data_IF_011120696448
#
_entry.id   IF_011120696448
#
_cell.length_a   1.000
_cell.length_b   1.000
_cell.length_c   1.000
_cell.angle_alpha   90.00
_cell.angle_beta   90.00
_cell.angle_gamma   90.00
#
_symmetry.space_group_name_H-M   'P 1'
#
loop_
_entity.id
_entity.type
_entity.pdbx_description
1 polymer ?
#
# COMPACT_ATOMS: atom_id res chain seq x y z
N UNK A 1 -3.75 -18.70 -3.75
CA UNK A 1 -4.42 -18.89 -4.51
C UNK A 1 -5.10 -20.40 -4.63
N UNK A 2 -6.50 -20.08 -4.65
CA UNK A 2 -7.50 -21.51 -4.59
C UNK A 2 -6.86 -22.43 -5.00
N UNK A 3 -6.62 -23.78 -4.33
CA UNK A 3 -6.34 -25.09 -4.97
C UNK A 3 -7.79 -25.38 -5.94
N UNK A 4 -7.42 -24.90 -7.06
CA UNK A 4 -8.13 -25.21 -8.45
C UNK A 4 -8.83 -26.62 -8.54
N UNK A 5 -7.59 -27.25 -7.89
CA UNK A 5 -8.17 -28.91 -8.15
C UNK A 5 -9.07 -29.55 -7.28
N UNK A 6 -9.21 -28.76 -6.11
CA UNK A 6 -9.87 -29.59 -4.88
C UNK A 6 -11.59 -28.93 -5.48
N UNK A 7 -11.71 -27.44 -5.95
CA UNK A 7 -13.10 -27.32 -6.35
C UNK A 7 -13.44 -27.45 -7.64
N UNK A 8 -12.32 -28.46 -9.02
CA UNK A 8 -13.21 -28.97 -9.41
C UNK A 8 -13.27 -30.57 -9.26
N UNK A 9 -12.58 -31.38 -8.23
CA UNK A 9 -13.37 -32.38 -7.93
C UNK A 9 -14.37 -32.43 -6.98
N UNK A 10 -14.30 -31.46 -6.62
CA UNK A 10 -15.88 -31.05 -5.86
C UNK A 10 -17.10 -30.67 -6.45
N UNK A 11 -17.00 -30.23 -7.78
CA UNK A 11 -18.00 -30.18 -8.87
C UNK A 11 -17.86 -31.27 -10.04
N UNK A 12 -17.53 -31.99 -9.60
CA UNK A 12 -18.10 -33.21 -10.63
C UNK A 12 -16.95 -33.11 -11.74
N UNK A 13 -15.68 -32.82 -11.36
CA UNK A 13 -14.41 -32.37 -12.58
C UNK A 13 -15.20 -31.62 -13.60
N UNK A 14 -15.51 -30.50 -13.25
CA UNK A 14 -16.06 -29.33 -13.86
C UNK A 14 -14.43 -28.84 -15.00
N UNK A 15 -14.98 -28.28 -15.69
CA UNK A 15 -14.15 -27.43 -16.64
C UNK A 15 -13.28 -26.51 -15.98
N UNK A 16 -11.88 -26.40 -16.02
CA UNK A 16 -11.29 -25.31 -15.08
C UNK A 16 -10.70 -24.36 -16.65
N UNK A 17 -11.20 -23.30 -16.07
CA UNK A 17 -10.37 -21.87 -17.12
C UNK A 17 -9.48 -21.33 -16.44
N UNK A 18 -8.39 -21.66 -16.91
CA UNK A 18 -6.81 -20.64 -15.93
C UNK A 18 -7.18 -19.34 -16.93
N UNK A 19 -6.90 -18.10 -16.20
CA UNK A 19 -6.48 -16.62 -16.78
C UNK A 19 -4.88 -16.44 -16.25
N UNK A 20 -3.71 -16.50 -17.18
CA UNK A 20 -2.37 -16.03 -16.43
C UNK A 20 -2.61 -14.70 -15.93
N UNK A 21 -2.11 -14.61 -14.67
CA UNK A 21 -2.10 -13.39 -14.32
C UNK A 21 -0.34 -12.27 -14.73
N UNK A 22 -1.03 -11.56 -15.24
CA UNK A 22 0.26 -10.71 -15.46
C UNK A 22 0.98 -10.25 -14.53
N UNK A 23 2.01 -10.67 -13.87
CA UNK A 23 2.83 -10.24 -12.28
C UNK A 23 3.94 -9.67 -12.79
N UNK A 24 4.27 -8.76 -12.75
CA UNK A 24 5.81 -8.32 -13.13
C UNK A 24 6.88 -8.73 -11.61
N UNK A 25 7.92 -8.90 -12.15
CA UNK A 25 8.79 -9.65 -10.83
C UNK A 25 8.91 -8.43 -9.52
N UNK A 26 8.50 -8.87 -8.25
CA UNK A 26 8.35 -8.77 -7.28
C UNK A 26 9.90 -8.62 -6.55
N UNK A 27 10.27 -8.07 -6.33
CA UNK A 27 11.90 -7.97 -5.17
C UNK A 27 11.59 -7.98 -3.68
N UNK A 28 11.63 -8.88 -2.85
CA UNK A 28 11.55 -9.13 -1.68
C UNK A 28 12.50 -9.24 -1.04
N UNK A 29 12.27 -7.93 0.17
CA UNK A 29 13.00 -7.31 1.22
C UNK A 29 12.54 -8.07 3.04
N UNK A 30 13.51 -8.35 3.28
CA UNK A 30 13.05 -8.59 4.92
C UNK A 30 14.09 -7.74 6.12
N UNK A 31 13.74 -7.26 7.15
CA UNK A 31 14.31 -7.11 8.08
C UNK A 31 15.56 -8.00 8.37
N UNK A 32 16.84 -7.49 9.19
CA UNK A 32 17.98 -8.48 9.60
C UNK A 32 17.59 -9.07 10.98
N UNK A 33 16.53 -8.17 11.42
CA UNK A 33 16.19 -9.25 12.88
C UNK A 33 14.56 -9.06 12.93
N UNK A 34 13.92 -9.82 14.24
CA UNK A 34 12.35 -9.06 13.94
C UNK A 34 11.98 -7.84 14.56
N UNK A 35 11.16 -7.32 14.24
CA UNK A 35 11.07 -5.51 14.96
C UNK A 35 10.08 -5.48 15.93
N UNK A 36 10.78 -5.17 16.91
CA UNK A 36 9.54 -4.93 18.34
C UNK A 36 8.22 -4.33 18.11
N UNK A 37 8.36 -3.12 17.55
CA UNK A 37 7.33 -2.38 16.70
C UNK A 37 7.29 -2.04 15.35
N UNK A 38 6.63 -2.94 14.89
CA UNK A 38 6.47 -3.37 13.24
C UNK A 38 5.84 -1.53 12.73
N UNK A 39 5.03 -1.21 13.87
CA UNK A 39 4.00 -0.01 13.23
C UNK A 39 5.08 1.36 12.81
N UNK A 40 5.89 1.49 13.56
CA UNK A 40 7.18 2.17 13.53
C UNK A 40 7.94 2.12 12.48
N UNK A 41 8.70 0.42 12.43
CA UNK A 41 9.55 0.20 11.47
C UNK A 41 8.57 0.62 10.06
N UNK A 42 7.11 -0.12 10.04
CA UNK A 42 6.33 0.20 8.40
C UNK A 42 6.44 1.80 8.51
N UNK A 43 6.34 2.92 9.55
CA UNK A 43 6.38 4.44 8.78
C UNK A 43 7.34 4.43 8.51
N UNK A 44 8.59 4.12 9.51
CA UNK A 44 10.07 4.64 8.48
C UNK A 44 10.45 4.11 7.52
N UNK A 45 9.88 2.87 6.96
CA UNK A 45 9.94 2.32 5.49
C UNK A 45 9.36 2.87 4.61
N UNK A 46 7.95 3.23 5.10
CA UNK A 46 7.42 4.38 3.80
C UNK A 46 7.94 5.59 3.40
N UNK A 47 8.59 6.26 4.46
CA UNK A 47 9.39 7.75 4.56
C UNK A 47 10.68 7.52 4.25
N UNK A 48 11.65 6.36 4.06
CA UNK A 48 12.19 6.00 3.38
C UNK A 48 12.22 5.53 2.03
N UNK A 49 10.85 5.25 1.59
CA UNK A 49 10.84 4.40 0.18
C UNK A 49 10.45 6.12 -0.42
N UNK A 50 10.07 6.92 0.07
CA UNK A 50 9.27 8.16 -0.07
C UNK A 50 10.79 9.06 -0.37
N UNK A 51 11.88 9.02 0.33
CA UNK A 51 12.64 9.80 0.36
C UNK A 51 14.13 9.26 -0.50
N UNK A 52 14.47 7.99 -0.63
CA UNK A 52 15.26 7.46 -0.79
C UNK A 52 15.34 6.87 -3.05
N UNK A 53 14.01 6.53 -3.25
CA UNK A 53 13.20 5.86 -4.66
C UNK A 53 13.30 7.10 -5.37
N UNK A 54 14.05 6.67 -6.44
CA UNK A 54 14.01 7.62 -7.99
C UNK A 54 12.94 7.61 -8.81
N UNK A 55 12.01 6.45 -8.60
CA UNK A 55 11.09 5.88 -9.56
C UNK A 55 10.01 6.79 -9.05
N UNK A 56 9.06 7.23 -9.69
CA UNK A 56 7.63 7.35 -9.37
C UNK A 56 6.79 6.02 -9.34
N UNK A 57 5.66 5.61 -8.18
CA UNK A 57 5.14 4.71 -7.72
C UNK A 57 4.40 4.89 -6.69
N UNK A 58 3.16 4.82 -6.12
CA UNK A 58 2.82 4.91 -5.20
C UNK A 58 3.06 3.08 -4.18
N UNK A 59 2.64 3.93 -2.86
CA UNK A 59 3.08 2.60 -1.90
C UNK A 59 1.57 2.11 -1.51
N UNK A 60 1.54 0.90 -0.97
CA UNK A 60 0.59 0.20 -0.47
C UNK A 60 1.39 -0.19 1.34
N UNK A 61 1.30 0.07 2.14
CA UNK A 61 0.96 -0.23 3.49
C UNK A 61 -0.06 -1.04 3.70
N UNK A 62 0.25 -2.20 4.02
CA UNK A 62 -1.01 -3.32 4.86
C UNK A 62 -0.64 -3.04 6.79
N UNK A 63 -1.43 -2.71 7.81
CA UNK A 63 -1.20 -2.52 8.78
C UNK A 63 -3.00 -3.39 9.25
N UNK A 64 -2.98 -3.82 10.70
CA UNK A 64 -4.33 -4.66 11.58
C UNK A 64 -5.44 -4.32 11.45
N UNK A 65 -5.49 -3.02 11.83
CA UNK A 65 -6.67 -1.80 12.09
C UNK A 65 -6.91 -0.67 11.89
N UNK A 66 -7.86 -0.20 11.94
CA UNK A 66 -8.18 1.79 11.73
C UNK A 66 -7.43 2.26 12.76
N UNK A 67 -7.31 1.75 14.34
CA UNK A 67 -6.72 2.39 14.92
C UNK A 67 -4.87 3.02 14.86
N UNK A 68 -4.69 1.68 14.08
CA UNK A 68 -2.90 1.74 13.49
C UNK A 68 -3.08 2.44 12.24
N UNK A 69 -4.08 2.82 11.47
CA UNK A 69 -4.25 3.24 10.59
C UNK A 69 -4.22 4.74 10.00
N UNK A 70 -5.04 4.96 11.17
CA UNK A 70 -5.42 6.79 11.68
C UNK A 70 -4.02 7.15 11.92
N UNK A 71 -3.16 6.37 12.81
CA UNK A 71 -2.32 6.68 13.65
C UNK A 71 -1.33 6.74 12.84
N UNK A 72 -1.11 5.77 12.05
CA UNK A 72 0.12 5.78 10.39
C UNK A 72 -0.27 6.84 9.93
N UNK A 73 -0.81 7.57 8.95
CA UNK A 73 -1.48 8.57 8.25
C UNK A 73 -1.05 9.87 8.99
N UNK A 74 -1.75 10.21 10.12
CA UNK A 74 -1.19 10.96 11.47
C UNK A 74 0.69 11.27 11.42
N UNK A 75 1.17 9.87 11.39
CA UNK A 75 2.81 10.38 11.41
C UNK A 75 3.56 10.45 10.53
N UNK A 76 2.83 9.58 9.66
CA UNK A 76 3.63 9.96 7.98
C UNK A 76 3.81 10.97 7.18
N UNK A 77 2.51 11.72 7.59
CA UNK A 77 2.22 13.14 7.20
C UNK A 77 2.64 14.29 7.91
N UNK A 78 3.17 13.91 9.41
CA UNK A 78 3.84 14.99 10.05
C UNK A 78 5.28 14.45 9.86
N UNK A 79 5.91 13.62 9.74
CA UNK A 79 7.40 13.27 9.73
C UNK A 79 7.58 13.89 8.21
N UNK A 80 6.84 13.68 6.96
CA UNK A 80 7.36 14.33 5.58
C UNK A 80 6.67 15.52 5.67
N UNK A 81 6.34 16.21 6.39
CA UNK A 81 5.75 17.99 6.78
C UNK A 81 7.21 18.37 7.48
N UNK A 82 7.65 17.85 7.98
CA UNK A 82 8.89 18.23 8.82
C UNK A 82 10.52 18.43 8.01
N UNK A 83 10.46 17.59 6.75
CA UNK A 83 11.47 16.95 5.71
C UNK A 83 11.68 18.71 5.27
N UNK A 84 10.97 19.25 5.31
CA UNK A 84 11.21 20.19 4.56
C UNK A 84 10.44 20.43 2.73
N UNK A 85 10.91 21.60 2.29
CA UNK A 85 10.36 22.18 1.31
C UNK A 85 11.00 20.99 -0.41
N UNK A 86 12.14 20.29 0.15
CA UNK A 86 12.94 19.81 -0.80
C UNK A 86 12.41 18.71 -1.25
N UNK A 87 12.01 17.87 0.02
CA UNK A 87 10.99 16.54 -0.31
C UNK A 87 9.09 16.98 -1.37
N UNK A 88 8.82 15.54 -1.98
CA UNK A 88 7.84 15.61 -2.64
C UNK A 88 6.34 15.81 -1.88
N UNK A 89 5.83 16.05 -1.94
CA UNK A 89 4.29 15.75 -1.40
C UNK A 89 3.96 14.66 -1.73
N UNK A 90 3.46 14.24 -0.07
CA UNK A 90 3.08 12.76 0.14
C UNK A 90 1.20 13.08 0.35
N UNK A 91 0.82 12.18 -0.06
CA UNK A 91 -0.82 12.13 -0.19
C UNK A 91 -1.53 10.67 0.64
N UNK A 92 -1.69 10.44 2.10
CA UNK A 92 -1.71 9.99 2.55
C UNK A 92 -3.14 9.42 2.57
N UNK A 93 -3.84 8.34 2.42
CA UNK A 93 -5.53 7.61 2.11
C UNK A 93 -5.48 6.42 3.04
N UNK A 94 -6.08 6.39 4.18
CA UNK A 94 -7.02 5.47 4.69
C UNK A 94 -7.39 4.83 4.20
N UNK A 95 -7.62 3.03 4.72
CA UNK A 95 -8.45 2.34 3.49
C UNK A 95 -8.57 1.64 4.56
N UNK A 96 -9.98 1.30 5.47
CA UNK A 96 -10.37 0.38 5.79
C UNK A 96 -12.25 -0.16 6.13
N UNK A 97 -12.92 -1.19 6.22
CA UNK A 97 -13.76 -1.50 6.14
C UNK A 97 -14.96 -0.78 6.33
N UNK A 98 -15.00 -0.24 7.58
CA UNK A 98 -15.95 1.05 8.35
C UNK A 98 -15.84 2.40 7.62
N UNK A 99 -15.06 2.91 6.13
CA UNK A 99 -15.02 3.77 5.69
C UNK A 99 -16.56 4.30 4.35
N UNK A 100 -17.20 5.54 4.96
CA UNK A 100 -18.07 5.47 3.82
C UNK A 100 -17.35 5.03 2.09
N UNK A 101 -18.11 5.20 1.31
CA UNK A 101 -17.64 4.98 -0.42
C UNK A 101 -17.19 5.72 -0.62
N UNK A 102 -17.83 7.28 -0.62
CA UNK A 102 -17.03 8.14 -1.24
C UNK A 102 -15.31 8.51 -0.65
N UNK A 103 -15.11 8.09 1.04
CA UNK A 103 -13.55 7.96 1.34
C UNK A 103 -13.12 6.91 0.91
N UNK A 104 -13.65 6.04 0.38
CA UNK A 104 -12.60 4.54 -0.20
C UNK A 104 -12.51 4.81 -1.57
N UNK A 105 -13.27 5.50 -2.46
CA UNK A 105 -12.92 5.79 -3.56
C UNK A 105 -11.99 6.91 -4.05
N UNK A 106 -11.79 7.41 -2.77
CA UNK A 106 -10.02 8.19 -2.66
C UNK A 106 -9.07 7.59 -3.23
N UNK A 107 -8.94 6.18 -3.17
CA UNK A 107 -7.80 5.58 -3.26
C UNK A 107 -7.35 5.39 -4.88
N UNK A 108 -8.71 5.62 -5.82
CA UNK A 108 -8.21 6.10 -6.92
C UNK A 108 -7.82 7.53 -7.45
N UNK A 109 -7.65 8.26 -6.35
CA UNK A 109 -7.11 9.62 -6.60
C UNK A 109 -5.90 9.58 -7.38
N UNK A 110 -5.43 10.37 -8.09
CA UNK A 110 -4.15 10.85 -8.41
C UNK A 110 -2.76 10.90 -6.94
N UNK A 111 -1.47 10.20 -7.42
CA UNK A 111 -0.65 11.36 -6.45
C UNK A 111 -0.16 12.22 -7.06
N UNK A 112 0.12 13.27 -5.98
CA UNK A 112 0.79 14.82 -5.83
C UNK A 112 1.92 14.87 -7.60
N UNK A 113 1.53 16.04 -8.26
CA UNK A 113 2.87 16.03 -8.91
C UNK A 113 3.55 16.04 -8.94
N UNK A 114 4.64 15.90 -9.26
CA UNK A 114 6.11 15.97 -8.95
C UNK A 114 6.59 17.92 -8.34
N UNK A 115 7.85 17.62 -7.94
CA UNK A 115 8.19 19.47 -7.36
C UNK A 115 8.55 19.74 -9.10
N UNK A 116 8.77 21.16 -8.76
CA UNK A 116 10.03 21.55 -9.64
C UNK A 116 11.33 21.20 -10.01
N UNK A 117 11.42 20.90 -8.70
CA UNK A 117 13.28 20.72 -7.94
C UNK A 117 13.43 19.41 -8.69
N UNK A 118 12.31 18.47 -9.00
CA UNK A 118 12.45 16.91 -9.76
C UNK A 118 12.16 16.22 -8.71
N UNK A 119 11.59 16.46 -6.89
CA UNK A 119 11.04 15.91 -6.35
C UNK A 119 9.71 15.12 -6.41
N UNK A 120 9.57 13.76 -5.97
CA UNK A 120 8.50 12.97 -6.86
C UNK A 120 7.35 12.78 -6.14
N UNK A 121 6.22 13.34 -6.11
CA UNK A 121 4.49 13.53 -5.50
C UNK A 121 4.26 11.72 -5.27
N UNK A 122 3.81 11.37 -3.97
CA UNK A 122 3.67 10.02 -4.00
C UNK A 122 2.44 9.90 -3.39
N UNK A 123 1.48 8.94 -3.51
CA UNK A 123 0.58 8.59 -3.00
C UNK A 123 0.85 7.01 -2.03
N UNK A 124 0.14 7.15 -0.27
CA UNK A 124 0.35 6.21 0.13
C UNK A 124 -0.69 5.77 0.38
N UNK A 125 -1.21 4.33 0.48
CA UNK A 125 -2.72 3.33 0.71
C UNK A 125 -1.99 3.28 1.50
N UNK A 126 -2.67 3.12 2.62
CA UNK A 126 -2.40 2.28 4.14
C UNK A 126 -3.93 1.90 4.75
N UNK A 127 -3.84 0.68 4.36
CA UNK A 127 -5.19 -0.37 4.59
C UNK A 127 -4.84 -1.33 5.34
N UNK A 128 -6.36 -2.36 5.66
CA UNK A 128 -6.14 -3.44 5.96
C UNK A 128 -6.12 -4.87 4.99
N UNK A 129 -5.80 -5.96 5.06
CA UNK A 129 -6.23 -7.10 4.21
C UNK A 129 -7.35 -6.84 3.04
N UNK A 130 -8.21 -5.93 3.25
CA UNK A 130 -9.44 -5.08 2.48
C UNK A 130 -8.67 -5.17 1.46
N UNK A 131 -7.88 -4.35 0.73
CA UNK A 131 -7.05 -3.84 -0.41
C UNK A 131 -6.73 -5.40 -1.02
N UNK A 132 -6.26 -6.30 -0.35
CA UNK A 132 -6.02 -7.91 -0.80
C UNK A 132 -6.91 -8.34 -1.71
N UNK A 133 -8.22 -8.12 -1.15
CA UNK A 133 -9.32 -9.53 -2.15
C UNK A 133 -10.40 -8.29 -2.84
N UNK A 134 -9.94 -7.28 -2.76
CA UNK A 134 -11.64 -6.23 -3.29
C UNK A 134 -11.15 -4.97 -4.17
N UNK A 135 -9.89 -4.75 -4.48
CA UNK A 135 -9.74 -3.58 -5.70
C UNK A 135 -8.37 -3.65 -6.34
N UNK A 136 -7.68 -3.23 -7.44
CA UNK A 136 -6.79 -3.38 -8.13
C UNK A 136 -6.47 -2.67 -9.01
#
# INVERSE_FOLDING_TARGET
>A
TLDAGKFQQYFDDAPLMNVPGRTHPVEIFYTPEPERDYLEAAIRTVIQIHMCEEIAGDVLLFLTGQEEIEVACKRIKREVDNLGPEVGDLKCIPLYSTLPPNLQQRIFEEAPPNKPNGAIGRKVVVSTNTAEMSAT
#
